data_IF_886719553413
#
_entry.id   IF_886719553413
#
_cell.length_a   1.000
_cell.length_b   1.000
_cell.length_c   1.000
_cell.angle_alpha   90.00
_cell.angle_beta   90.00
_cell.angle_gamma   90.00
#
_symmetry.space_group_name_H-M   'P 1'
#
loop_
_entity.id
_entity.type
_entity.pdbx_description
1 polymer ?
#
# COMPACT_ATOMS: atom_id res chain seq x y z
N UNK A 1 4.82 -14.97 7.39
CA UNK A 1 4.97 -13.48 7.62
C UNK A 1 3.87 -12.92 7.03
N UNK A 2 4.35 -11.85 8.23
CA UNK A 2 3.03 -10.70 8.10
C UNK A 2 2.91 -9.17 7.22
N UNK A 3 3.74 -9.35 6.34
CA UNK A 3 3.97 -8.17 5.35
C UNK A 3 2.46 -8.66 4.51
N UNK A 4 2.06 -7.34 4.11
CA UNK A 4 0.36 -7.25 3.78
C UNK A 4 0.91 -6.10 2.11
N UNK A 5 0.69 -6.64 1.04
CA UNK A 5 0.96 -5.55 0.03
C UNK A 5 -0.34 -5.36 -1.14
N UNK A 6 -0.62 -4.28 -1.57
CA UNK A 6 -1.81 -3.83 -2.41
C UNK A 6 -1.45 -2.84 -3.07
N UNK A 7 -2.54 -2.88 -3.90
CA UNK A 7 -1.86 -2.04 -5.35
C UNK A 7 -3.44 -1.24 -5.58
N UNK A 8 -3.38 -0.79 -5.52
CA UNK A 8 -4.52 0.54 -5.78
C UNK A 8 -5.58 0.98 -7.20
N UNK A 9 -4.28 0.78 -7.56
CA UNK A 9 -4.62 1.32 -9.12
C UNK A 9 -5.65 0.59 -9.67
N UNK A 10 -6.20 -0.94 -9.31
CA UNK A 10 -7.27 -1.77 -9.57
C UNK A 10 -8.58 -0.80 -9.53
N UNK A 11 -8.59 0.03 -8.28
CA UNK A 11 -9.66 0.94 -7.75
C UNK A 11 -9.86 2.37 -8.62
N UNK A 12 -8.45 2.99 -8.72
CA UNK A 12 -8.09 4.38 -9.20
C UNK A 12 -7.66 4.18 -10.47
N UNK A 13 -7.35 3.22 -10.97
CA UNK A 13 -6.34 3.53 -12.52
C UNK A 13 -5.66 4.22 -12.21
N UNK A 14 -4.74 4.25 -13.37
CA UNK A 14 -3.37 4.58 -13.36
C UNK A 14 -3.42 5.90 -13.56
N UNK A 15 -2.67 7.06 -12.63
CA UNK A 15 -2.97 8.80 -12.55
C UNK A 15 -1.46 9.06 -12.80
N UNK A 16 -0.88 8.25 -13.35
CA UNK A 16 0.53 8.84 -14.30
C UNK A 16 1.19 9.88 -13.14
N UNK A 17 1.42 10.57 -13.69
CA UNK A 17 2.32 11.70 -13.03
C UNK A 17 1.74 12.51 -11.22
N UNK A 18 0.29 11.96 -11.24
CA UNK A 18 -0.03 12.32 -10.33
C UNK A 18 -0.01 11.06 -9.54
N UNK A 19 -0.01 9.07 -10.15
CA UNK A 19 -0.04 8.11 -9.30
C UNK A 19 0.97 8.10 -7.73
N UNK A 20 2.02 8.18 -7.57
CA UNK A 20 2.96 8.18 -7.10
C UNK A 20 2.33 9.48 -5.52
N UNK A 21 1.95 10.53 -5.90
CA UNK A 21 1.35 11.30 -4.68
C UNK A 21 0.12 10.62 -3.95
N UNK A 22 -0.92 10.11 -5.18
CA UNK A 22 -1.99 9.64 -4.81
C UNK A 22 -2.02 8.60 -3.87
N UNK A 23 -1.12 7.58 -4.44
CA UNK A 23 -0.89 6.16 -3.64
C UNK A 23 -0.34 6.32 -2.03
N UNK A 24 0.76 7.17 -2.25
CA UNK A 24 1.90 7.86 -0.70
C UNK A 24 0.28 8.43 -0.36
N UNK A 25 -0.84 8.97 -0.43
CA UNK A 25 -1.69 9.33 0.34
C UNK A 25 -2.74 8.20 0.91
N UNK A 26 -2.80 7.35 0.33
CA UNK A 26 -3.40 6.17 0.25
C UNK A 26 -2.66 5.17 1.29
N UNK A 27 -1.32 5.11 1.59
CA UNK A 27 -0.54 4.62 2.13
C UNK A 27 -0.55 5.55 3.34
N UNK A 28 -0.68 6.43 3.56
CA UNK A 28 -0.47 7.69 4.86
C UNK A 28 -2.06 6.80 5.53
N UNK A 29 -3.36 6.88 4.61
CA UNK A 29 -4.62 7.05 5.31
C UNK A 29 -4.41 5.08 6.02
N UNK A 30 -3.99 4.56 5.00
CA UNK A 30 -4.06 3.01 5.53
C UNK A 30 -3.11 3.08 7.17
N UNK A 31 -2.20 3.37 7.15
CA UNK A 31 -1.13 3.89 8.22
C UNK A 31 -2.22 3.88 9.50
N UNK A 32 -2.79 5.40 9.07
CA UNK A 32 -3.84 6.04 10.42
C UNK A 32 -4.76 5.21 10.64
N UNK A 33 -5.54 4.61 9.65
CA UNK A 33 -6.89 4.37 9.89
C UNK A 33 -6.45 2.81 10.66
N UNK A 34 -5.17 2.01 10.34
CA UNK A 34 -5.03 0.40 10.59
C UNK A 34 -5.45 -0.04 9.49
N UNK A 35 -6.06 -0.02 8.65
CA UNK A 35 -6.57 -0.81 7.59
C UNK A 35 -5.84 -0.53 6.29
N UNK A 36 -5.34 -1.85 5.62
CA UNK A 36 -5.09 -2.27 3.76
C UNK A 36 -6.27 -2.14 3.24
N UNK A 37 -6.11 -1.51 1.94
CA UNK A 37 -7.33 -0.98 1.41
C UNK A 37 -7.31 -2.41 0.17
N UNK A 38 -8.22 -2.98 0.15
CA UNK A 38 -8.17 -4.33 -1.28
C UNK A 38 -7.33 -3.57 -2.56
N UNK A 39 -6.88 -5.27 -2.95
CA UNK A 39 -6.59 -5.04 -4.81
C UNK A 39 -8.17 -5.91 -4.74
N UNK A 40 -8.73 -4.96 -5.60
CA UNK A 40 -10.04 -5.98 -5.82
C UNK A 40 -9.34 -6.08 -7.94
N UNK A 41 -10.11 -7.02 -8.35
CA UNK A 41 -10.26 -7.69 -9.40
C UNK A 41 -9.11 -8.32 -9.48
N UNK A 42 -9.22 -8.89 -8.28
CA UNK A 42 -7.47 -10.04 -7.90
C UNK A 42 -8.44 -11.09 -7.27
N UNK A 43 -8.47 -12.44 -9.03
CA UNK A 43 -9.04 -13.54 -8.41
C UNK A 43 -8.67 -14.87 -8.68
N UNK A 44 -7.07 -14.65 -9.35
CA UNK A 44 -5.75 -15.99 -9.25
C UNK A 44 -5.21 -15.47 -8.96
N UNK A 45 -4.18 -15.27 -8.09
CA UNK A 45 -3.25 -15.08 -7.68
C UNK A 45 -2.76 -15.89 -8.24
N UNK A 46 -1.13 -15.43 -8.70
CA UNK A 46 -0.60 -16.33 -9.66
C UNK A 46 0.42 -17.03 -7.97
N UNK A 47 0.43 -18.52 -8.06
CA UNK A 47 1.05 -19.35 -7.12
C UNK A 47 2.57 -19.38 -6.87
N UNK A 48 3.06 -18.73 -7.67
CA UNK A 48 5.01 -18.12 -7.60
C UNK A 48 5.06 -16.92 -7.04
N UNK A 49 3.81 -16.47 -6.60
CA UNK A 49 4.54 -15.27 -5.88
C UNK A 49 3.39 -15.01 -4.33
N UNK A 50 4.39 -15.55 -3.05
CA UNK A 50 4.32 -16.03 -2.03
C UNK A 50 3.37 -14.32 -1.47
N UNK A 51 2.79 -13.91 -1.60
CA UNK A 51 2.38 -12.59 -0.62
C UNK A 51 1.14 -12.88 -0.33
N UNK A 52 0.85 -11.95 0.67
CA UNK A 52 -0.65 -11.67 1.37
C UNK A 52 -1.22 -10.62 0.38
N UNK A 53 -1.89 -10.84 -0.02
CA UNK A 53 -2.22 -9.54 -0.92
C UNK A 53 -4.11 -9.78 -0.60
N UNK A 54 -4.43 -8.35 -0.08
CA UNK A 54 -5.91 -8.74 0.68
C UNK A 54 -6.81 -8.76 -0.37
N UNK A 55 -7.62 -9.11 -0.71
CA UNK A 55 -8.83 -8.74 -1.53
C UNK A 55 -10.24 -8.26 -0.84
N UNK A 56 -10.05 -7.92 0.43
CA UNK A 56 -11.08 -7.08 0.96
C UNK A 56 -10.00 -6.47 2.33
N UNK A 57 -11.01 -5.20 2.43
CA UNK A 57 -10.51 -4.29 3.57
C UNK A 57 -10.24 -5.35 4.64
N UNK A 58 -8.54 -4.94 5.11
CA UNK A 58 -8.00 -5.68 5.79
C UNK A 58 -7.40 -5.08 7.03
N UNK A 59 -7.58 -5.20 8.62
CA UNK A 59 -6.99 -4.82 9.79
C UNK A 59 -4.99 -5.08 9.47
N UNK A 60 -4.71 -4.04 9.52
CA UNK A 60 -3.27 -3.74 10.05
C UNK A 60 -2.83 -4.15 11.48
N UNK A 61 -3.76 -3.93 12.40
CA UNK A 61 -3.61 -4.33 13.90
C UNK A 61 -2.07 -3.85 14.40
N UNK A 62 -1.27 -3.11 13.50
CA UNK A 62 -0.22 -2.67 14.49
C UNK A 62 0.46 -1.23 13.72
N UNK A 63 0.22 -0.50 15.44
CA UNK A 63 0.60 0.72 15.53
C UNK A 63 1.75 1.27 14.93
N UNK A 64 2.63 1.01 15.26
CA UNK A 64 3.79 1.00 14.56
C UNK A 64 4.28 0.14 13.76
N UNK A 65 3.32 0.41 12.88
CA UNK A 65 3.85 -0.33 11.52
C UNK A 65 4.65 0.29 10.43
N UNK A 66 5.67 0.39 9.75
CA UNK A 66 6.21 0.96 8.55
C UNK A 66 5.59 0.41 7.06
N UNK A 67 5.06 1.25 6.33
CA UNK A 67 4.63 1.00 5.05
C UNK A 67 5.44 1.90 4.43
N UNK A 68 5.66 1.31 3.25
CA UNK A 68 6.30 1.92 2.12
C UNK A 68 5.30 1.96 0.65
N UNK A 69 5.84 3.30 -0.49
CA UNK A 69 5.17 3.00 -1.55
C UNK A 69 5.95 3.32 -2.66
N UNK A 70 5.99 2.12 -3.42
CA UNK A 70 7.15 2.24 -4.37
C UNK A 70 6.59 2.40 -6.38
N UNK A 71 7.37 3.29 -6.60
CA UNK A 71 6.99 3.75 -7.97
C UNK A 71 8.13 3.40 -8.67
N UNK A 72 7.89 2.84 -9.71
CA UNK A 72 9.04 2.61 -11.15
C UNK A 72 8.28 2.87 -12.57
N UNK A 73 8.93 3.98 -12.89
CA UNK A 73 8.69 4.59 -13.96
C UNK A 73 9.77 4.19 -15.23
N UNK A 74 9.47 4.30 -16.44
CA UNK A 74 9.80 4.21 -17.53
C UNK A 74 11.51 4.78 -17.69
N UNK A 75 12.27 3.87 -18.01
CA UNK A 75 13.91 4.78 -18.27
C UNK A 75 14.44 4.22 -17.15
N UNK A 76 13.64 3.21 -16.00
CA UNK A 76 14.50 2.70 -14.71
C UNK A 76 14.28 4.02 -13.66
N UNK A 77 13.36 4.45 -13.55
CA UNK A 77 13.21 5.71 -12.52
C UNK A 77 12.65 4.73 -11.44
N UNK A 78 13.25 5.12 -10.24
CA UNK A 78 12.54 4.15 -8.89
C UNK A 78 12.29 5.62 -8.07
N UNK A 79 10.98 5.31 -7.01
CA UNK A 79 11.38 5.96 -6.18
C UNK A 79 10.52 5.14 -5.09
N UNK A 80 11.00 5.26 -3.83
CA UNK A 80 10.13 4.18 -2.94
C UNK A 80 10.10 5.34 -1.79
N UNK A 81 8.51 5.65 -0.97
CA UNK A 81 8.60 6.51 0.08
C UNK A 81 8.22 5.83 1.19
N UNK A 82 8.95 5.88 2.21
CA UNK A 82 8.46 4.92 3.52
C UNK A 82 7.96 6.09 5.04
N UNK A 83 7.07 5.66 5.19
CA UNK A 83 6.03 6.11 6.12
C UNK A 83 5.92 5.53 7.77
N UNK A 84 6.23 5.99 8.62
CA UNK A 84 5.94 5.32 9.85
C UNK A 84 4.83 5.73 10.70
N UNK A 85 3.69 4.95 11.15
CA UNK A 85 2.68 5.56 12.42
C UNK A 85 3.22 5.55 13.53
N UNK A 86 4.31 6.25 13.87
CA UNK A 86 4.50 6.10 15.37
C UNK A 86 4.61 7.66 15.85
N UNK A 87 3.92 8.33 14.97
CA UNK A 87 3.96 9.31 15.51
C UNK A 87 2.06 9.93 15.53
N UNK A 88 1.12 8.63 15.13
CA UNK A 88 -0.06 8.61 15.37
C UNK A 88 -0.05 8.00 16.87
N UNK A 89 1.11 6.75 16.96
CA UNK A 89 0.92 6.04 18.33
C UNK A 89 1.42 6.54 19.20
N UNK A 90 2.22 7.95 19.33
CA UNK A 90 2.58 8.68 20.17
C UNK A 90 1.27 9.67 20.57
N UNK A 91 -0.10 9.51 20.03
CA UNK A 91 -1.17 10.80 19.68
C UNK A 91 -0.87 12.09 18.94
N UNK A 92 -0.25 12.30 18.05
CA UNK A 92 0.42 13.34 17.45
C UNK A 92 -0.70 13.33 15.99
#
# INVERSE_FOLDING_TARGET
DNLLVAATKASTGHLLGGAGAIEAVFTILALKDQMVPPTINLDNQDPAIPLHVPVAPTSLARPDAIAISNSFGFGGHIAVLAFSSLLTALGR
#
